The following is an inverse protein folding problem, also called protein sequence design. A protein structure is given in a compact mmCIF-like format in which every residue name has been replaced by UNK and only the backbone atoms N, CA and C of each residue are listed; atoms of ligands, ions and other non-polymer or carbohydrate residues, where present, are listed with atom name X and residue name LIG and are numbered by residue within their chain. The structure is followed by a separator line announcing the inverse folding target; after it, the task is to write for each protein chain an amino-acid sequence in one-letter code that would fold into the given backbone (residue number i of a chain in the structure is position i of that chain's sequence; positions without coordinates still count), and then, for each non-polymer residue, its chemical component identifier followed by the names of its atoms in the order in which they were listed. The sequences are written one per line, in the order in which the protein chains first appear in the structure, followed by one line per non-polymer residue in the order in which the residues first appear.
data_IF_835120689904
#
_entry.id   IF_835120689904
#
_cell.length_a   1.000
_cell.length_b   1.000
_cell.length_c   1.000
_cell.angle_alpha   90.00
_cell.angle_beta   90.00
_cell.angle_gamma   90.00
#
_symmetry.space_group_name_H-M   'P 1'
#
loop_
_entity.id
_entity.type
_entity.pdbx_description
1 polymer ?
#
# COMPACT_ATOMS: atom_id res chain seq x y z
N UNK A 1 46.65 16.05 23.19
CA UNK A 1 46.66 14.36 24.34
C UNK A 1 46.07 13.58 23.11
N UNK A 2 46.78 12.55 22.65
CA UNK A 2 46.55 11.77 21.37
C UNK A 2 45.58 10.62 22.15
N UNK A 3 43.82 10.65 21.72
CA UNK A 3 42.95 9.85 22.25
C UNK A 3 43.55 8.45 21.19
N UNK A 4 44.03 7.26 21.96
CA UNK A 4 44.63 6.15 21.64
C UNK A 4 43.28 5.45 21.55
N UNK A 5 42.66 5.09 20.02
CA UNK A 5 41.79 4.40 19.48
C UNK A 5 41.63 2.67 19.96
N UNK A 6 40.80 2.78 20.86
CA UNK A 6 40.58 1.04 21.44
C UNK A 6 41.01 0.01 19.69
N UNK A 7 41.62 -1.18 20.35
CA UNK A 7 41.72 -1.80 19.05
C UNK A 7 40.18 -2.46 18.16
N UNK A 8 39.39 -2.82 19.35
CA UNK A 8 37.95 -3.06 19.34
C UNK A 8 37.46 -2.36 18.44
N UNK A 9 37.80 -1.20 19.04
CA UNK A 9 36.42 0.02 18.46
C UNK A 9 37.01 0.02 16.95
N UNK A 10 38.37 0.00 16.92
CA UNK A 10 38.53 -0.10 15.27
C UNK A 10 38.38 -0.94 14.26
N UNK A 11 38.19 -2.42 14.88
CA UNK A 11 37.74 -3.05 14.08
C UNK A 11 36.13 -3.68 13.84
N UNK A 12 35.47 -3.06 14.72
CA UNK A 12 34.12 -2.95 14.41
C UNK A 12 34.05 -1.49 13.48
N UNK A 13 34.98 -0.67 13.54
CA UNK A 13 34.42 0.45 12.36
C UNK A 13 34.71 -0.11 10.77
N UNK A 14 36.02 -0.61 11.30
CA UNK A 14 36.54 -1.72 9.46
C UNK A 14 35.45 -2.71 9.18
N UNK A 15 34.64 -3.12 9.88
CA UNK A 15 33.45 -4.15 9.67
C UNK A 15 31.85 -3.16 9.06
N UNK A 16 32.06 -2.17 10.03
CA UNK A 16 30.56 -1.21 9.40
C UNK A 16 31.04 -0.87 8.05
N UNK A 17 32.14 0.19 7.96
CA UNK A 17 32.44 0.80 6.95
C UNK A 17 32.26 -0.26 5.32
N UNK A 18 33.08 -1.25 5.50
CA UNK A 18 32.79 -2.04 4.59
C UNK A 18 31.53 -2.96 3.82
N UNK A 19 30.78 -2.99 5.11
CA UNK A 19 29.02 -3.40 4.59
C UNK A 19 28.84 -2.33 4.13
N UNK A 20 28.81 -1.08 4.47
CA UNK A 20 28.17 0.12 3.60
C UNK A 20 28.57 0.70 2.50
N UNK A 21 30.17 0.37 2.72
CA UNK A 21 30.23 0.39 0.87
C UNK A 21 29.91 -0.63 -0.34
N UNK A 22 30.08 -2.30 0.08
CA UNK A 22 29.64 -3.20 -0.78
C UNK A 22 27.90 -2.83 -1.05
N UNK A 23 27.34 -2.44 0.28
CA UNK A 23 26.18 -2.16 -0.27
C UNK A 23 25.43 -0.99 -1.32
N UNK A 24 26.15 -0.01 -1.00
CA UNK A 24 26.17 1.47 -1.87
C UNK A 24 26.70 0.91 -3.78
N UNK A 25 27.76 -0.12 -3.73
CA UNK A 25 28.20 -0.37 -4.84
C UNK A 25 27.21 -1.34 -5.36
N UNK A 26 26.61 -2.04 -4.83
CA UNK A 26 25.42 -2.88 -5.24
C UNK A 26 24.37 -2.42 -5.96
N UNK A 27 23.62 -0.61 -5.47
CA UNK A 27 22.52 0.12 -5.79
C UNK A 27 23.64 0.65 -7.33
N UNK A 28 24.67 0.85 -6.95
CA UNK A 28 24.86 1.69 -8.19
C UNK A 28 25.16 1.03 -9.14
N UNK A 29 25.48 -0.57 -9.72
CA UNK A 29 25.30 -1.25 -10.61
C UNK A 29 23.72 -1.71 -10.97
N UNK A 30 22.57 -1.48 -10.38
CA UNK A 30 21.38 -1.83 -10.62
C UNK A 30 20.70 -1.29 -11.70
N UNK A 31 21.42 0.17 -12.29
CA UNK A 31 21.07 1.11 -13.08
C UNK A 31 20.54 -0.11 -14.06
N UNK A 32 18.54 0.20 -14.29
CA UNK A 32 17.79 -0.29 -15.16
C UNK A 32 18.47 0.25 -16.80
N UNK A 33 19.44 -0.32 -17.70
CA UNK A 33 19.36 -0.34 -18.68
C UNK A 33 18.34 0.32 -19.73
N UNK A 34 18.10 2.09 -19.49
CA UNK A 34 16.96 2.42 -20.70
C UNK A 34 17.83 2.44 -22.04
N UNK A 35 17.33 0.97 -22.16
CA UNK A 35 17.27 0.79 -23.97
C UNK A 35 16.57 2.08 -24.39
N UNK A 36 16.86 2.71 -25.33
CA UNK A 36 16.34 3.82 -26.00
C UNK A 36 16.27 3.01 -27.25
N UNK A 37 14.94 2.89 -27.50
CA UNK A 37 14.43 2.46 -28.77
C UNK A 37 14.72 3.32 -29.79
N UNK A 38 15.57 3.16 -30.78
CA UNK A 38 15.79 3.62 -32.50
C UNK A 38 14.64 3.67 -32.74
N UNK A 39 13.49 4.65 -32.94
CA UNK A 39 12.80 4.99 -33.59
C UNK A 39 12.93 4.49 -35.47
N UNK A 40 12.68 3.65 -35.80
CA UNK A 40 12.60 3.23 -37.06
C UNK A 40 11.58 3.71 -37.88
N UNK A 41 11.80 4.46 -38.84
CA UNK A 41 10.52 4.89 -39.70
C UNK A 41 9.69 4.41 -40.07
N UNK A 42 8.19 3.76 -39.47
CA UNK A 42 7.75 3.09 -39.92
C UNK A 42 6.71 3.36 -41.42
N UNK A 43 7.25 2.66 -42.52
CA UNK A 43 6.31 3.05 -43.45
C UNK A 43 5.17 3.25 -42.90
N UNK A 44 4.19 4.37 -44.24
CA UNK A 44 2.86 4.60 -43.98
C UNK A 44 2.21 3.36 -44.84
N UNK A 45 1.70 2.31 -44.48
CA UNK A 45 0.47 1.47 -44.81
C UNK A 45 -0.34 1.70 -44.72
N UNK A 46 -1.41 2.43 -46.12
CA UNK A 46 -2.95 3.03 -45.61
C UNK A 46 -3.88 1.49 -45.70
N UNK A 47 -4.16 1.09 -44.54
CA UNK A 47 -4.71 0.06 -44.68
C UNK A 47 -6.40 0.50 -43.82
N UNK A 48 -7.01 0.55 -44.18
CA UNK A 48 -8.70 0.35 -43.92
C UNK A 48 -9.10 0.16 -42.13
N UNK A 49 -9.73 1.37 -41.71
CA UNK A 49 -11.14 1.29 -41.09
C UNK A 49 -11.43 -0.32 -40.27
N UNK A 50 -11.23 0.07 -39.21
CA UNK A 50 -11.81 -0.56 -38.08
C UNK A 50 -11.58 0.19 -36.81
N UNK A 51 -12.09 1.51 -36.78
CA UNK A 51 -11.73 2.05 -35.23
C UNK A 51 -12.31 1.00 -34.26
N UNK A 52 -10.84 0.70 -34.10
CA UNK A 52 -10.63 -0.23 -32.18
C UNK A 52 -10.38 1.33 -31.56
N UNK A 53 -11.44 1.34 -31.06
CA UNK A 53 -11.72 2.66 -29.73
C UNK A 53 -10.72 1.61 -29.15
N UNK A 54 -9.44 2.27 -28.27
CA UNK A 54 -8.60 1.19 -27.36
C UNK A 54 -9.35 1.22 -26.45
N UNK A 55 -9.38 -0.12 -25.68
CA UNK A 55 -10.45 -0.50 -24.58
C UNK A 55 -9.77 -0.01 -23.69
N UNK A 56 -10.71 0.91 -22.78
CA UNK A 56 -10.27 1.96 -21.88
C UNK A 56 -9.30 0.96 -20.70
N UNK A 57 -8.19 0.75 -21.05
CA UNK A 57 -7.83 0.84 -19.92
C UNK A 57 -7.43 0.76 -18.16
N UNK A 58 -8.50 0.00 -17.33
CA UNK A 58 -8.96 0.19 -16.12
C UNK A 58 -8.25 0.34 -15.00
N UNK A 59 -7.85 1.58 -13.99
CA UNK A 59 -6.77 2.23 -13.41
C UNK A 59 -6.26 1.13 -12.52
N UNK A 60 -5.09 0.81 -12.53
CA UNK A 60 -4.33 -0.16 -11.68
C UNK A 60 -4.73 -0.07 -10.23
N UNK A 61 -4.60 0.93 -9.42
CA UNK A 61 -4.73 1.66 -8.39
C UNK A 61 -6.14 2.50 -8.23
N UNK A 62 -6.93 2.11 -6.92
CA UNK A 62 -8.22 2.85 -6.85
C UNK A 62 -7.87 3.74 -5.15
N UNK A 63 -8.92 4.99 -4.66
CA UNK A 63 -8.79 4.99 -3.50
C UNK A 63 -10.35 4.64 -3.48
N UNK A 64 -10.07 4.43 -2.30
CA UNK A 64 -11.77 4.03 -1.24
C UNK A 64 -11.91 5.07 -0.48
N UNK A 65 -13.02 5.36 0.33
CA UNK A 65 -13.44 5.86 1.63
C UNK A 65 -14.30 5.30 2.24
N UNK A 66 -14.01 4.85 3.50
CA UNK A 66 -14.55 4.00 4.30
C UNK A 66 -15.10 5.03 5.40
N UNK A 67 -16.46 4.50 5.93
CA UNK A 67 -17.76 5.38 6.40
C UNK A 67 -18.12 4.57 7.99
N UNK A 68 -17.08 4.14 8.35
CA UNK A 68 -17.38 2.72 9.25
C UNK A 68 -19.11 2.56 9.46
N UNK A 69 -20.12 2.31 8.72
CA UNK A 69 -21.10 2.04 7.83
C UNK A 69 -21.26 0.55 7.91
N UNK A 70 -22.16 -0.41 8.83
CA UNK A 70 -22.62 -1.27 8.12
C UNK A 70 -22.95 -1.79 7.15
N UNK A 71 -22.03 -2.83 6.32
CA UNK A 71 -22.34 -3.01 4.83
C UNK A 71 -22.18 -2.03 3.98
N UNK A 72 -21.38 -1.49 3.97
CA UNK A 72 -20.65 -0.30 2.87
C UNK A 72 -20.49 -0.64 1.71
N UNK A 73 -21.52 -0.11 0.58
CA UNK A 73 -20.91 -1.31 -0.69
C UNK A 73 -20.53 0.24 -1.61
N UNK A 74 -19.74 -0.04 -2.51
CA UNK A 74 -18.78 0.73 -3.63
C UNK A 74 -18.41 0.04 -4.29
N UNK A 75 -18.48 0.48 -5.92
CA UNK A 75 -18.32 -0.11 -7.03
C UNK A 75 -16.69 0.90 -7.30
N UNK A 76 -15.83 0.27 -8.15
CA UNK A 76 -14.31 0.60 -8.65
C UNK A 76 -13.94 -0.14 -9.79
N UNK A 77 -13.33 0.81 -10.36
CA UNK A 77 -12.45 0.16 -11.64
C UNK A 77 -11.40 -0.01 -11.63
N UNK A 78 -10.89 -0.37 -10.56
CA UNK A 78 -9.55 -0.70 -10.35
C UNK A 78 -9.23 -2.05 -9.93
N UNK A 79 -7.97 -2.54 -9.87
CA UNK A 79 -7.43 -3.59 -9.50
C UNK A 79 -7.19 -3.69 -8.43
N UNK A 80 -6.74 -2.72 -7.83
CA UNK A 80 -6.01 -2.68 -6.63
C UNK A 80 -6.50 -1.24 -5.56
N UNK A 81 -6.75 -1.17 -4.31
CA UNK A 81 -7.36 -0.24 -4.05
C UNK A 81 -6.78 -0.14 -2.34
N UNK A 82 -6.81 1.58 -2.38
CA UNK A 82 -6.12 1.83 -1.03
C UNK A 82 -7.41 2.46 -0.09
N UNK A 83 -7.69 1.48 1.10
CA UNK A 83 -8.66 2.00 1.86
C UNK A 83 -8.25 3.44 3.13
N UNK A 84 -9.57 3.93 3.09
CA UNK A 84 -8.98 5.39 3.88
C UNK A 84 -10.28 5.67 5.01
N UNK A 85 -10.40 5.76 5.82
CA UNK A 85 -11.75 6.38 6.98
C UNK A 85 -11.49 6.83 8.51
N UNK A 86 -12.20 6.85 9.34
CA UNK A 86 -11.88 7.10 10.39
C UNK A 86 -11.62 5.74 11.10
N UNK A 87 -11.50 5.87 12.09
CA UNK A 87 -11.03 4.99 13.54
C UNK A 87 -12.31 4.39 13.76
N UNK A 88 -13.76 3.21 13.43
CA UNK A 88 -14.57 2.68 13.93
C UNK A 88 -14.39 3.06 15.50
N UNK A 89 -15.57 3.02 15.69
CA UNK A 89 -15.99 2.92 17.70
C UNK A 89 -15.18 3.97 18.45
N UNK A 90 -14.78 4.57 17.80
CA UNK A 90 -14.39 6.04 18.58
C UNK A 90 -14.98 7.18 18.70
N UNK A 91 -15.85 7.01 19.49
CA UNK A 91 -17.15 8.27 19.85
C UNK A 91 -16.63 8.85 20.89
N UNK A 92 -15.42 9.01 21.27
CA UNK A 92 -15.05 9.98 22.58
C UNK A 92 -13.60 10.29 21.92
N UNK A 93 -12.95 11.62 22.30
CA UNK A 93 -11.94 11.97 21.81
C UNK A 93 -10.48 11.45 23.30
N UNK A 94 -11.02 11.24 24.35
CA UNK A 94 -10.52 10.36 25.21
C UNK A 94 -9.99 8.78 24.57
N UNK A 95 -10.95 8.09 23.63
CA UNK A 95 -10.36 6.53 23.40
C UNK A 95 -9.36 6.66 22.10
N UNK A 96 -9.00 7.57 21.45
CA UNK A 96 -8.05 7.85 20.34
C UNK A 96 -7.21 7.13 20.66
N UNK A 97 -6.64 7.31 22.02
CA UNK A 97 -5.03 6.73 22.17
C UNK A 97 -4.82 5.08 22.53
N UNK A 98 -6.04 4.83 22.28
CA UNK A 98 -6.57 3.18 23.40
C UNK A 98 -6.75 2.25 21.80
N UNK A 99 -6.28 2.20 20.71
CA UNK A 99 -6.38 1.72 19.70
C UNK A 99 -5.19 0.99 20.33
N UNK A 100 -5.10 -0.72 20.49
CA UNK A 100 -4.19 -1.77 20.39
C UNK A 100 -3.70 -2.18 19.05
N UNK A 101 -4.92 -2.56 18.73
CA UNK A 101 -4.76 -3.37 17.24
C UNK A 101 -5.40 -2.52 15.88
N UNK A 102 -5.41 -2.86 14.79
CA UNK A 102 -6.30 -2.39 13.76
C UNK A 102 -6.04 -3.29 13.27
N UNK A 103 -6.85 -4.25 11.89
CA UNK A 103 -6.82 -5.41 11.30
C UNK A 103 -7.78 -5.27 10.22
N UNK A 104 -7.50 -5.20 8.55
CA UNK A 104 -8.12 -4.99 7.51
C UNK A 104 -7.59 -6.12 6.66
N UNK A 105 -9.07 -6.96 6.51
CA UNK A 105 -8.69 -8.14 5.79
C UNK A 105 -9.76 -8.37 4.44
N UNK A 106 -9.18 -8.82 3.64
CA UNK A 106 -10.16 -9.28 2.04
C UNK A 106 -10.36 -10.53 2.08
N UNK A 107 -11.73 -10.51 2.66
CA UNK A 107 -12.45 -12.36 3.02
C UNK A 107 -12.09 -12.95 1.94
N UNK A 108 -12.68 -12.68 0.27
CA UNK A 108 -12.11 -13.25 -1.31
C UNK A 108 -11.02 -13.86 -0.99
N UNK A 109 -9.57 -13.07 -1.21
CA UNK A 109 -8.65 -13.66 -1.38
C UNK A 109 -7.96 -13.58 -0.29
N UNK A 110 -8.20 -13.95 0.88
CA UNK A 110 -7.36 -13.68 2.25
C UNK A 110 -6.51 -13.14 2.41
N UNK A 111 -6.02 -11.55 1.57
CA UNK A 111 -5.07 -10.62 1.75
C UNK A 111 -5.35 -10.11 3.30
N UNK A 112 -4.34 -9.77 4.02
CA UNK A 112 -4.19 -9.14 4.97
C UNK A 112 -3.37 -7.74 4.57
N UNK A 113 -4.12 -6.60 4.92
CA UNK A 113 -3.54 -5.11 4.54
C UNK A 113 -3.05 -4.79 5.67
N UNK A 114 -1.65 -4.11 5.44
CA UNK A 114 -1.24 -3.21 6.24
C UNK A 114 -1.65 -2.24 7.07
N UNK A 115 -1.93 -1.74 7.96
CA UNK A 115 -2.75 -0.87 8.57
C UNK A 115 -2.05 0.39 8.80
N UNK A 116 -1.95 1.70 8.83
CA UNK A 116 -1.63 2.85 9.00
C UNK A 116 -2.57 3.66 10.30
N UNK A 117 -2.66 3.84 11.11
CA UNK A 117 -3.50 5.18 11.83
C UNK A 117 -2.31 5.95 12.65
N UNK A 118 -3.48 7.23 12.20
CA UNK A 118 -3.24 8.27 12.27
C UNK A 118 -3.97 8.34 13.90
N UNK A 119 -3.47 8.30 14.97
CA UNK A 119 -4.51 8.43 16.48
C UNK A 119 -4.87 9.68 16.30
N UNK A 120 -3.98 10.85 16.46
CA UNK A 120 -4.04 12.28 16.56
C UNK A 120 -5.19 12.49 15.25
N UNK A 121 -5.21 12.02 14.70
CA UNK A 121 -6.78 12.96 13.73
C UNK A 121 -7.73 11.56 13.62
N UNK A 122 -7.28 10.32 14.45
CA UNK A 122 -8.66 9.42 14.12
C UNK A 122 -8.87 8.68 12.79
N UNK A 123 -7.84 8.70 12.16
CA UNK A 123 -8.23 8.18 11.21
C UNK A 123 -6.97 6.93 11.03
N UNK A 124 -7.63 6.19 9.68
CA UNK A 124 -6.79 5.02 9.04
C UNK A 124 -6.45 5.21 7.98
N UNK A 125 -5.44 3.83 7.36
CA UNK A 125 -5.38 3.82 5.77
C UNK A 125 -4.35 2.58 6.23
N UNK A 126 -4.52 1.91 4.62
CA UNK A 126 -4.10 0.53 3.98
C UNK A 126 -3.05 0.84 2.82
N UNK A 127 -2.07 -0.19 2.59
CA UNK A 127 -1.36 -0.22 1.66
C UNK A 127 -2.61 -0.31 0.42
N UNK A 128 -2.17 -1.23 -0.56
CA UNK A 128 -3.01 -1.39 -1.67
C UNK A 128 -3.34 -3.28 -1.57
N UNK A 129 -4.55 -2.97 -1.17
CA UNK A 129 -5.23 -4.57 -1.68
C UNK A 129 -5.79 -4.87 -2.91
N UNK A 130 -5.32 -5.77 -2.81
CA UNK A 130 -5.89 -6.61 -4.48
C UNK A 130 -7.20 -7.25 -4.55
N UNK A 131 -8.08 -6.96 -5.72
CA UNK A 131 -9.25 -7.22 -5.85
C UNK A 131 -9.49 -8.07 -6.78
N UNK A 132 -10.61 -9.50 -6.17
CA UNK A 132 -10.50 -9.88 -6.84
C UNK A 132 -11.59 -9.53 -8.18
N UNK A 133 -12.06 -10.37 -9.52
CA UNK A 133 -12.33 -9.86 -10.22
C UNK A 133 -14.02 -9.78 -10.42
N UNK A 134 -15.06 -9.85 -9.09
CA UNK A 134 -16.40 -9.40 -8.78
C UNK A 134 -16.21 -8.79 -7.58
N UNK A 135 -16.90 -9.56 -6.74
CA UNK A 135 -17.25 -8.99 -4.97
C UNK A 135 -16.23 -9.29 -4.12
N UNK A 136 -15.58 -8.10 -3.57
CA UNK A 136 -15.22 -8.19 -2.14
C UNK A 136 -15.41 -8.04 -1.36
N UNK A 137 -15.45 -8.89 -0.25
CA UNK A 137 -15.88 -8.09 1.32
C UNK A 137 -14.34 -8.25 2.42
N UNK A 138 -14.34 -6.58 2.43
CA UNK A 138 -13.04 -6.17 3.43
C UNK A 138 -13.49 -6.15 4.51
N UNK A 139 -12.69 -6.89 5.84
CA UNK A 139 -13.70 -6.56 7.19
C UNK A 139 -12.74 -5.41 7.47
N UNK A 140 -12.84 -4.52 8.19
CA UNK A 140 -12.05 -4.23 9.16
C UNK A 140 -12.42 -3.86 10.42
N UNK A 141 -11.53 -4.24 11.57
CA UNK A 141 -11.51 -4.29 12.59
C UNK A 141 -10.66 -3.39 13.58
N UNK A 142 -11.03 -3.04 14.51
CA UNK A 142 -9.90 -2.36 15.47
C UNK A 142 -10.40 -2.79 16.64
N UNK A 143 -9.21 -2.90 17.48
CA UNK A 143 -9.88 -3.58 19.10
C UNK A 143 -8.87 -2.55 19.92
N UNK A 144 -9.50 -2.01 21.19
CA UNK A 144 -9.58 -1.17 22.08
C UNK A 144 -8.66 -1.44 23.32
N UNK A 145 -7.89 -0.87 23.77
CA UNK A 145 -7.40 -1.47 25.13
C UNK A 145 -7.88 -1.90 26.09
N UNK A 146 -9.38 -1.06 26.53
CA UNK A 146 -10.80 -1.47 27.18
C UNK A 146 -10.98 -2.94 27.25
N UNK A 147 -10.41 -3.52 25.85
CA UNK A 147 -11.04 -4.93 25.53
C UNK A 147 -12.47 -4.93 23.99
N UNK A 148 -12.43 -3.72 24.31
CA UNK A 148 -14.45 -3.35 23.12
C UNK A 148 -13.26 -3.86 21.78
N UNK A 149 -14.22 -4.01 20.87
CA UNK A 149 -13.93 -4.34 19.54
C UNK A 149 -15.09 -4.20 18.84
N UNK A 150 -14.74 -3.12 17.64
CA UNK A 150 -15.41 -2.46 16.67
C UNK A 150 -15.15 -3.71 15.46
N UNK A 151 -16.29 -3.90 14.64
CA UNK A 151 -15.63 -4.54 13.73
C UNK A 151 -16.98 -3.82 12.06
N UNK A 152 -16.59 -3.46 11.04
CA UNK A 152 -17.18 -3.22 9.89
C UNK A 152 -16.85 -3.91 8.87
N UNK A 153 -18.13 -3.93 7.71
CA UNK A 153 -17.69 -4.49 6.48
C UNK A 153 -18.07 -3.67 5.23
N UNK A 154 -16.78 -3.85 5.05
CA UNK A 154 -16.92 -2.69 3.42
C UNK A 154 -17.30 -3.89 2.02
N UNK A 155 -18.44 -3.99 1.31
CA UNK A 155 -18.17 -4.59 0.01
C UNK A 155 -17.68 -3.78 -1.16
N UNK A 156 -16.79 -4.09 -1.65
CA UNK A 156 -16.01 -3.20 -2.90
C UNK A 156 -16.79 -4.06 -4.28
N UNK A 157 -17.38 -3.89 -5.01
CA UNK A 157 -17.72 -4.71 -6.36
C UNK A 157 -16.90 -3.89 -7.77
N UNK A 158 -16.01 -4.76 -8.17
CA UNK A 158 -14.72 -4.49 -9.54
C UNK A 158 -15.81 -4.34 -10.32
N UNK A 159 -16.00 -3.49 -11.24
CA UNK A 159 -16.57 -2.80 -12.72
C UNK A 159 -15.58 -3.28 -13.64
#
# INVERSE_FOLDING_TARGET
MANRLNPVELVIFAVVATGFGFSAYRLIQQRPSVERGILAPMASNPLSGADRQPAAVAPLFGHVAFGCKANEEQAVKASKVRITGPICGLENSSEKAQVVSATVVNSANQFHATVFTDLGAGKFSTDYIPLNSEKNSIKVQFKFKNGKTASSDLIIQKE
#
